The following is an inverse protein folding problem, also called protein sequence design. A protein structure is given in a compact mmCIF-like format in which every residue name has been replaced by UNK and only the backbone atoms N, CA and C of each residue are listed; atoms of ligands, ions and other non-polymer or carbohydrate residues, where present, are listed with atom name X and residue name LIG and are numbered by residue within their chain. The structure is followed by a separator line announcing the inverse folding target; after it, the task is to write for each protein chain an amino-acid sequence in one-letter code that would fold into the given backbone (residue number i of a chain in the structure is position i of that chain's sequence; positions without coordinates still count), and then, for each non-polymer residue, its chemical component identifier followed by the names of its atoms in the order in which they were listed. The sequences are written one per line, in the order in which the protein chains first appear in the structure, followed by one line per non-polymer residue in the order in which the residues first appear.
data_IF_005088474534
#
_entry.id   IF_005088474534
#
_cell.length_a   1.000
_cell.length_b   1.000
_cell.length_c   1.000
_cell.angle_alpha   90.00
_cell.angle_beta   90.00
_cell.angle_gamma   90.00
#
_symmetry.space_group_name_H-M   'P 1'
#
loop_
_entity.id
_entity.type
_entity.pdbx_description
1 polymer ?
#
# COMPACT_ATOMS: atom_id res chain seq x y z
N UNK A 1 -16.66 10.10 8.28
CA UNK A 1 -15.81 8.71 7.78
C UNK A 1 -15.71 8.70 6.44
N UNK A 2 -14.25 8.26 6.21
CA UNK A 2 -14.19 8.05 4.71
C UNK A 2 -14.73 6.32 4.38
N UNK A 3 -15.06 6.66 2.98
CA UNK A 3 -15.14 5.62 1.66
C UNK A 3 -13.91 4.96 1.60
N UNK A 4 -13.42 3.74 2.13
CA UNK A 4 -12.26 3.32 1.45
C UNK A 4 -12.50 1.40 0.51
N UNK A 5 -11.79 1.68 -0.42
CA UNK A 5 -12.06 0.02 -1.23
C UNK A 5 -11.13 -0.38 0.21
N UNK A 6 -12.00 -1.97 0.46
CA UNK A 6 -11.71 -2.63 1.48
C UNK A 6 -11.99 -4.47 1.08
N UNK A 7 -11.54 -5.30 1.15
CA UNK A 7 -11.38 -6.71 1.34
C UNK A 7 -11.80 -7.23 2.96
N UNK A 8 -13.14 -7.28 3.35
CA UNK A 8 -13.23 -7.88 4.29
C UNK A 8 -12.90 -9.18 4.40
N UNK A 9 -11.21 -9.70 4.72
CA UNK A 9 -11.19 -11.31 5.00
C UNK A 9 -11.32 -11.20 6.18
N UNK A 10 -12.04 -11.14 6.93
CA UNK A 10 -13.05 -11.59 8.06
C UNK A 10 -13.12 -12.95 7.81
N UNK A 11 -11.71 -13.60 7.79
CA UNK A 11 -11.48 -15.22 8.83
C UNK A 11 -12.04 -14.75 10.24
N UNK A 12 -13.55 -15.04 10.61
CA UNK A 12 -12.94 -15.00 12.49
C UNK A 12 -12.26 -15.79 13.26
N UNK A 13 -11.44 -16.90 12.43
CA UNK A 13 -10.24 -17.52 13.03
C UNK A 13 -8.83 -17.45 12.54
N UNK A 14 -8.48 -16.64 11.50
CA UNK A 14 -6.89 -16.71 11.37
C UNK A 14 -6.90 -15.29 11.11
N UNK A 15 -5.63 -15.06 11.94
CA UNK A 15 -4.89 -13.94 12.18
C UNK A 15 -4.21 -13.54 11.30
N UNK A 16 -3.99 -13.85 9.80
CA UNK A 16 -2.98 -13.08 9.30
C UNK A 16 -3.95 -12.71 7.70
N UNK A 17 -3.84 -11.25 7.49
CA UNK A 17 -4.60 -10.79 5.75
C UNK A 17 -3.86 -11.24 4.69
N UNK A 18 -4.61 -11.58 3.69
CA UNK A 18 -4.32 -12.04 2.73
C UNK A 18 -4.36 -11.55 1.16
N UNK A 19 -3.01 -11.25 0.50
CA UNK A 19 -3.03 -10.52 -0.63
C UNK A 19 -4.05 -10.85 -1.58
N UNK A 20 -4.72 -10.27 -2.28
CA UNK A 20 -5.33 -10.35 -3.53
C UNK A 20 -5.15 -11.18 -4.79
N UNK A 21 -6.01 -11.90 -5.13
CA UNK A 21 -6.00 -12.51 -6.48
C UNK A 21 -5.97 -12.37 -7.75
N UNK A 22 -6.88 -11.74 -7.78
CA UNK A 22 -7.73 -10.72 -8.92
C UNK A 22 -6.89 -9.77 -9.88
N UNK A 23 -7.45 -10.41 -11.23
CA UNK A 23 -6.26 -9.58 -12.31
C UNK A 23 -7.24 -7.72 -12.44
N UNK A 24 -6.98 -7.35 -11.28
CA UNK A 24 -7.33 -6.20 -11.08
C UNK A 24 -6.46 -4.78 -12.20
N UNK A 25 -7.72 -4.70 -12.85
CA UNK A 25 -7.29 -3.14 -13.77
C UNK A 25 -8.54 -1.89 -13.08
N UNK A 26 -7.48 -0.73 -12.70
CA UNK A 26 -8.20 0.12 -12.01
C UNK A 26 -9.97 0.37 -12.00
N UNK A 27 -10.51 0.60 -13.61
CA UNK A 27 -11.72 0.31 -13.65
C UNK A 27 -12.53 -0.73 -13.10
N UNK A 28 -11.95 -2.43 -13.18
CA UNK A 28 -13.09 -3.35 -12.58
C UNK A 28 -12.59 -3.73 -11.53
N UNK A 29 -11.62 -2.55 -10.79
CA UNK A 29 -11.48 -2.41 -8.97
C UNK A 29 -12.76 -2.16 -8.58
N UNK A 30 -12.87 -0.87 -9.22
CA UNK A 30 -13.66 0.13 -8.93
C UNK A 30 -15.56 -0.48 -8.59
N UNK A 31 -15.64 -1.36 -9.52
CA UNK A 31 -16.99 -1.76 -10.09
C UNK A 31 -17.12 -3.44 -8.68
N UNK A 32 -16.55 -3.87 -8.46
CA UNK A 32 -16.51 -5.16 -7.50
C UNK A 32 -16.20 -4.85 -6.35
N UNK A 33 -15.09 -4.37 -5.89
CA UNK A 33 -14.58 -4.33 -4.45
C UNK A 33 -15.25 -3.58 -3.60
N UNK A 34 -15.44 -4.37 -2.56
CA UNK A 34 -16.16 -3.53 -1.51
C UNK A 34 -15.87 -2.40 -0.67
N UNK A 35 -16.56 -1.52 -0.64
CA UNK A 35 -16.48 -0.53 0.43
C UNK A 35 -16.42 -0.26 1.72
N UNK A 36 -15.68 0.21 2.03
CA UNK A 36 -15.35 -0.12 3.73
C UNK A 36 -15.81 0.98 4.39
N UNK A 37 -16.54 1.58 5.44
CA UNK A 37 -16.44 3.04 6.23
C UNK A 37 -14.99 3.27 7.18
N UNK A 38 -14.13 3.89 7.13
CA UNK A 38 -13.03 3.98 7.91
C UNK A 38 -12.79 5.50 8.47
N UNK A 39 -12.64 5.20 9.78
CA UNK A 39 -12.55 6.50 10.76
C UNK A 39 -10.96 6.52 10.61
N UNK A 40 -9.71 5.44 10.18
CA UNK A 40 -8.86 6.44 9.69
C UNK A 40 -8.48 6.50 8.41
N UNK A 41 -7.40 6.78 7.53
CA UNK A 41 -6.98 6.94 6.41
C UNK A 41 -7.34 5.53 5.69
N UNK A 42 -7.57 5.45 4.01
CA UNK A 42 -7.38 4.50 3.34
C UNK A 42 -6.17 4.01 3.52
N UNK A 43 -5.61 2.92 2.84
CA UNK A 43 -4.30 2.16 3.00
C UNK A 43 -4.28 0.96 2.22
N UNK A 44 -3.24 0.93 1.58
CA UNK A 44 -3.18 0.06 0.34
C UNK A 44 -1.45 -0.37 0.64
N UNK A 45 -1.66 -2.00 0.52
CA UNK A 45 -0.39 -2.22 1.47
C UNK A 45 0.22 -2.98 -0.32
N UNK A 46 1.15 -2.90 -0.72
CA UNK A 46 1.68 -3.53 -2.01
C UNK A 46 3.05 -4.38 -2.12
N UNK A 47 2.43 -5.65 -2.54
CA UNK A 47 3.74 -6.82 -2.50
C UNK A 47 3.83 -6.86 -3.85
N UNK A 48 5.23 -6.53 -4.12
CA UNK A 48 5.87 -6.89 -5.06
C UNK A 48 5.74 -7.90 -5.51
N UNK A 49 5.50 -8.33 -7.07
CA UNK A 49 5.94 -9.93 -7.31
C UNK A 49 6.60 -10.28 -8.86
N UNK A 50 7.73 -10.70 -8.53
CA UNK A 50 8.84 -11.65 -8.83
C UNK A 50 8.47 -12.80 -9.94
N UNK A 51 9.04 -12.69 -10.97
CA UNK A 51 9.40 -13.90 -12.07
C UNK A 51 11.30 -13.80 -12.47
N UNK A 52 11.30 -15.11 -12.38
CA UNK A 52 12.86 -15.28 -12.17
C UNK A 52 13.84 -14.20 -12.13
N UNK A 53 13.15 -13.32 -10.83
CA UNK A 53 14.35 -12.48 -10.04
C UNK A 53 14.34 -10.90 -10.99
N UNK A 54 12.74 -10.92 -11.82
CA UNK A 54 12.37 -9.47 -12.56
C UNK A 54 11.00 -9.48 -12.37
N UNK A 55 10.54 -8.37 -11.91
CA UNK A 55 9.74 -7.93 -11.77
C UNK A 55 8.42 -7.91 -12.54
N UNK A 56 6.91 -8.92 -12.16
CA UNK A 56 5.95 -9.37 -13.46
C UNK A 56 5.42 -8.06 -13.68
N UNK A 57 5.65 -8.01 -15.69
CA UNK A 57 5.22 -6.64 -16.31
C UNK A 57 3.55 -6.47 -16.52
N UNK A 58 2.87 -8.04 -16.09
CA UNK A 58 1.17 -7.65 -16.17
C UNK A 58 0.73 -7.90 -15.25
N UNK A 59 1.28 -8.30 -13.38
CA UNK A 59 1.50 -8.50 -12.58
C UNK A 59 1.69 -8.01 -11.60
N UNK A 60 2.18 -6.59 -11.33
CA UNK A 60 3.37 -5.82 -10.94
C UNK A 60 3.72 -5.83 -9.49
N UNK A 61 2.09 -6.19 -8.66
CA UNK A 61 2.26 -6.01 -7.08
C UNK A 61 0.54 -7.22 -6.89
N UNK A 62 0.51 -7.73 -5.89
CA UNK A 62 -0.47 -7.99 -5.08
C UNK A 62 -0.69 -6.91 -4.21
N UNK A 63 -2.01 -7.12 -3.30
CA UNK A 63 -2.30 -5.79 -2.94
C UNK A 63 -3.21 -5.94 -1.40
N UNK A 64 -3.22 -5.08 -0.52
CA UNK A 64 -4.23 -5.54 0.87
C UNK A 64 -4.50 -3.88 0.64
N UNK A 65 -5.94 -3.91 1.11
CA UNK A 65 -6.80 -2.31 0.87
C UNK A 65 -7.90 -2.58 2.36
N UNK A 66 -7.87 -1.77 2.70
CA UNK A 66 -8.70 -1.31 3.88
C UNK A 66 -8.46 -0.13 4.62
N UNK A 67 -9.11 0.22 5.80
CA UNK A 67 -8.58 1.22 6.93
C UNK A 67 -7.46 0.73 7.69
N UNK A 68 -6.84 2.18 7.89
CA UNK A 68 -5.26 1.93 8.42
C UNK A 68 -5.03 1.22 9.48
N UNK A 69 -5.82 1.60 10.54
CA UNK A 69 -6.37 1.22 11.61
C UNK A 69 -6.95 -0.21 11.57
N UNK A 70 -7.16 -0.55 10.57
CA UNK A 70 -7.51 -2.55 10.79
C UNK A 70 -6.54 -3.26 9.96
N UNK A 71 -5.58 -2.45 9.02
CA UNK A 71 -4.59 -3.20 8.33
C UNK A 71 -3.52 -3.10 8.97
N UNK A 72 -3.34 -2.59 9.95
CA UNK A 72 -1.46 -2.20 10.73
C UNK A 72 -1.93 -2.66 12.18
N UNK A 73 -2.98 -3.14 12.77
CA UNK A 73 -3.46 -3.34 13.52
C UNK A 73 -2.82 -4.89 14.15
N UNK A 74 -1.86 -5.57 13.38
CA UNK A 74 -0.95 -6.88 14.52
C UNK A 74 0.27 -6.11 14.69
N UNK A 75 0.18 -5.28 14.15
CA UNK A 75 2.08 -4.21 14.85
C UNK A 75 2.37 -4.04 15.64
N UNK A 76 2.63 -5.12 16.75
CA UNK A 76 3.73 -5.10 18.21
C UNK A 76 4.28 -3.65 18.21
N UNK A 77 5.22 -3.20 17.71
CA UNK A 77 5.92 -2.25 17.95
C UNK A 77 5.69 -1.41 16.66
N UNK A 78 4.63 -0.41 16.18
CA UNK A 78 4.88 0.51 15.18
C UNK A 78 6.03 1.60 15.19
N UNK A 79 6.62 1.31 13.88
CA UNK A 79 7.79 2.48 14.19
C UNK A 79 6.59 4.17 13.42
N UNK A 80 7.71 5.30 13.68
CA UNK A 80 7.00 6.53 14.03
C UNK A 80 6.24 7.03 12.88
N UNK A 81 6.79 6.15 11.47
CA UNK A 81 6.21 6.05 10.05
C UNK A 81 4.96 5.84 10.20
N UNK A 82 4.65 4.80 10.60
CA UNK A 82 3.03 4.57 10.99
C UNK A 82 2.03 5.31 11.13
N UNK A 83 2.25 5.88 12.28
CA UNK A 83 1.41 7.31 12.71
C UNK A 83 1.09 7.80 11.91
N UNK A 84 2.12 8.39 10.89
CA UNK A 84 1.49 9.35 9.13
C UNK A 84 0.46 8.34 8.58
N UNK A 85 0.97 7.07 8.18
CA UNK A 85 -0.18 6.31 7.50
C UNK A 85 -1.54 6.37 7.95
N UNK A 86 -1.81 6.64 9.48
CA UNK A 86 -2.86 6.88 9.78
C UNK A 86 -3.75 8.64 9.55
N UNK A 87 -3.27 9.22 9.51
CA UNK A 87 -3.34 10.65 9.24
C UNK A 87 -3.09 11.40 8.15
N UNK A 88 -2.40 10.88 7.25
CA UNK A 88 -1.43 11.86 5.91
C UNK A 88 -1.61 10.72 4.77
N UNK A 89 -1.18 11.10 3.60
CA UNK A 89 -1.41 10.83 1.86
C UNK A 89 0.44 10.60 1.78
N UNK A 90 1.16 9.29 2.60
CA UNK A 90 2.02 9.11 2.44
C UNK A 90 2.36 7.75 1.85
N UNK A 91 3.65 7.36 1.46
CA UNK A 91 3.94 6.17 1.12
C UNK A 91 5.58 5.59 1.94
N UNK A 92 5.53 4.90 2.51
CA UNK A 92 6.60 4.11 3.37
C UNK A 92 7.17 2.91 3.12
N UNK A 93 8.22 2.27 3.03
CA UNK A 93 8.62 0.56 2.62
C UNK A 93 8.86 0.68 4.33
N UNK A 94 7.79 -1.01 4.53
CA UNK A 94 8.04 -1.59 5.64
C UNK A 94 8.32 -3.21 5.45
N UNK A 95 8.96 -3.83 5.91
CA UNK A 95 9.11 -5.05 6.18
C UNK A 95 7.67 -6.00 6.72
N UNK A 96 7.49 -6.96 5.64
CA UNK A 96 6.32 -7.30 6.04
C UNK A 96 6.03 -8.34 7.46
N UNK A 97 7.34 -8.50 7.80
CA UNK A 97 6.88 -9.73 8.89
C UNK A 97 7.26 -8.38 10.12
N UNK A 98 7.41 -6.98 9.82
CA UNK A 98 6.94 -5.81 10.90
C UNK A 98 5.65 -5.78 10.76
N UNK A 99 4.43 -5.66 9.91
CA UNK A 99 3.16 -5.54 9.73
C UNK A 99 2.52 -7.08 10.53
N UNK A 100 2.65 -7.78 10.04
CA UNK A 100 1.87 -9.52 10.15
C UNK A 100 3.94 -10.18 10.85
N UNK A 101 3.83 -9.86 12.51
CA UNK A 101 4.80 -10.80 13.17
C UNK A 101 4.25 -12.45 12.56
N UNK A 102 3.65 -12.89 12.42
CA UNK A 102 3.28 -14.41 12.15
C UNK A 102 3.65 -14.58 10.92
N UNK A 103 4.22 -13.80 9.87
CA UNK A 103 4.82 -13.91 8.13
C UNK A 103 6.16 -14.22 7.92
N UNK A 104 6.73 -15.75 8.24
CA UNK A 104 7.89 -15.75 8.28
C UNK A 104 9.06 -15.12 6.99
N UNK A 105 8.52 -14.29 5.91
CA UNK A 105 9.15 -13.62 4.69
C UNK A 105 9.24 -12.18 5.55
N UNK A 106 10.68 -11.51 5.17
CA UNK A 106 10.65 -10.44 5.79
C UNK A 106 10.68 -9.25 4.04
N UNK A 107 9.94 -9.89 3.68
CA UNK A 107 9.72 -8.58 2.07
C UNK A 107 9.55 -7.83 2.28
N UNK A 108 10.16 -6.87 1.51
CA UNK A 108 9.70 -4.97 1.99
C UNK A 108 8.74 -4.89 0.70
N UNK A 109 7.64 -4.02 1.51
CA UNK A 109 6.03 -3.81 0.69
C UNK A 109 6.12 -2.48 0.78
N UNK A 110 5.13 -1.69 0.01
CA UNK A 110 5.10 -0.64 -0.01
C UNK A 110 3.89 -0.02 0.64
N UNK A 111 3.93 0.65 1.45
CA UNK A 111 2.59 1.05 1.67
C UNK A 111 2.39 2.44 2.00
N UNK A 112 0.79 2.39 1.27
CA UNK A 112 0.48 4.03 0.50
C UNK A 112 -0.65 4.22 1.39
N UNK A 113 -1.08 5.45 1.99
CA UNK A 113 -2.20 6.09 2.84
C UNK A 113 -2.86 6.96 1.91
N UNK A 114 -4.25 7.32 2.07
CA UNK A 114 -4.71 8.75 0.95
C UNK A 114 -6.23 8.67 2.17
N UNK A 115 -6.25 10.14 1.79
CA UNK A 115 -7.42 10.99 2.73
C UNK A 115 -8.55 11.00 1.93
N UNK A 116 -8.82 10.40 0.98
CA UNK A 116 -10.36 10.95 0.04
C UNK A 116 -10.86 9.67 -0.22
N UNK A 117 -12.53 9.80 -0.97
CA UNK A 117 -13.09 8.44 -0.44
C UNK A 117 -13.03 8.04 -2.06
N UNK A 118 -12.84 6.65 -2.11
CA UNK A 118 -12.18 5.76 -2.85
C UNK A 118 -10.92 5.63 -3.56
N UNK A 119 -9.77 6.57 -2.69
CA UNK A 119 -8.67 7.21 -2.93
C UNK A 119 -7.55 5.68 -3.14
N UNK A 120 -7.65 4.70 -2.53
CA UNK A 120 -7.15 3.71 -2.75
C UNK A 120 -7.63 2.54 -3.67
N UNK A 121 -7.96 2.79 -4.37
CA UNK A 121 -8.44 1.69 -6.02
C UNK A 121 -7.33 1.78 -6.79
N UNK A 122 -6.17 2.36 -6.70
CA UNK A 122 -5.29 2.44 -6.95
C UNK A 122 -4.12 1.35 -7.63
N UNK A 123 -3.75 0.76 -8.53
CA UNK A 123 -2.97 -1.02 -8.67
C UNK A 123 -1.88 -0.35 -8.97
N UNK A 124 -1.22 0.82 -8.87
CA UNK A 124 0.31 1.16 -8.35
C UNK A 124 0.63 2.45 -7.32
N UNK A 125 1.86 2.27 -6.44
CA UNK A 125 1.46 3.11 -5.77
C UNK A 125 2.25 4.88 -6.30
N UNK A 126 1.41 5.51 -5.92
CA UNK A 126 1.92 6.83 -6.43
C UNK A 126 3.30 7.52 -5.76
N UNK A 127 3.99 7.23 -6.01
CA UNK A 127 5.43 7.33 -6.29
C UNK A 127 6.13 8.99 -6.11
N UNK A 128 4.46 9.46 -5.86
CA UNK A 128 4.76 11.47 -5.95
C UNK A 128 6.17 11.60 -5.46
N UNK A 129 6.38 11.12 -4.37
CA UNK A 129 7.25 11.45 -3.97
C UNK A 129 9.10 11.55 -3.64
N UNK A 130 9.19 10.10 -4.65
CA UNK A 130 10.85 9.99 -5.37
C UNK A 130 10.63 10.37 -6.59
N UNK A 131 9.73 10.23 -7.45
CA UNK A 131 10.08 11.29 -8.92
C UNK A 131 9.99 11.85 -8.64
N UNK A 132 9.15 12.80 -7.98
CA UNK A 132 9.76 14.52 -7.46
C UNK A 132 10.92 14.83 -7.16
N UNK A 133 11.47 14.11 -6.30
CA UNK A 133 13.27 14.35 -6.35
C UNK A 133 14.13 13.99 -6.92
N UNK A 134 13.68 13.10 -7.79
CA UNK A 134 14.56 12.09 -8.64
C UNK A 134 14.88 13.72 -9.97
N UNK A 135 13.60 13.75 -10.13
CA UNK A 135 13.41 15.10 -11.12
C UNK A 135 14.02 16.70 -11.19
N UNK A 136 14.23 16.33 -9.58
CA UNK A 136 14.45 17.82 -9.07
C UNK A 136 16.24 17.93 -8.96
N UNK A 137 16.57 16.54 -8.60
CA UNK A 137 17.80 16.44 -8.59
C UNK A 137 19.00 16.41 -9.63
N UNK A 138 17.99 16.17 -10.85
CA UNK A 138 18.44 15.80 -12.33
C UNK A 138 18.71 17.21 -12.69
N UNK A 139 17.68 18.17 -12.45
CA UNK A 139 17.58 19.91 -12.61
C UNK A 139 18.64 20.40 -11.93
N UNK A 140 19.03 20.27 -10.46
CA UNK A 140 20.38 20.69 -10.30
C UNK A 140 21.70 20.14 -10.10
N UNK A 141 21.65 19.13 -10.58
CA UNK A 141 23.11 18.21 -11.77
C UNK A 141 23.00 18.96 -12.93
N UNK A 142 22.05 19.53 -13.74
CA UNK A 142 21.90 20.25 -14.83
C UNK A 142 22.37 21.86 -14.75
N UNK A 143 22.35 22.41 -13.83
CA UNK A 143 22.48 23.46 -13.48
C UNK A 143 23.94 23.95 -12.94
N UNK A 144 24.35 23.06 -12.09
CA UNK A 144 25.69 22.80 -11.67
C UNK A 144 26.55 22.60 -12.87
N UNK A 145 25.99 22.17 -14.08
CA UNK A 145 27.22 21.24 -15.57
C UNK A 145 27.33 22.70 -16.27
N UNK A 146 26.72 23.56 -16.45
CA UNK A 146 26.17 24.63 -17.41
C UNK A 146 26.61 25.95 -16.41
#
# INVERSE_FOLDING_TARGET
MLQCSGRQFQSANFSVAKFDRFCDLEESVQAIAPVVSCESSCVTIFEPQYFGGLRSPQRPFLFLRGCASRLLSAMESPPREVDFLHRAAICVSLPLSQIYPDVYTNEVVEVCSCMTNGCNFRVEPNSSFHRRFQQILIVILLQLLY
#
